data_IF_774537512030
#
_entry.id   IF_774537512030
#
_cell.length_a   1.000
_cell.length_b   1.000
_cell.length_c   1.000
_cell.angle_alpha   90.00
_cell.angle_beta   90.00
_cell.angle_gamma   90.00
#
_symmetry.space_group_name_H-M   'P 1'
#
loop_
_entity.id
_entity.type
_entity.pdbx_description
1 polymer ?
#
# COMPACT_ATOMS: atom_id res chain seq x y z
N UNK A 1 -24.62 -1.46 25.62
CA UNK A 1 -23.16 -1.30 25.48
C UNK A 1 -22.41 0.52 25.50
N UNK A 2 -21.66 0.72 25.75
CA UNK A 2 -21.11 2.38 25.89
C UNK A 2 -21.01 2.63 23.97
N UNK A 3 -21.16 3.85 24.14
CA UNK A 3 -20.96 3.74 22.51
C UNK A 3 -19.02 4.22 22.81
N UNK A 4 -18.45 3.26 21.55
CA UNK A 4 -17.06 3.14 21.68
C UNK A 4 -16.44 4.20 20.15
N UNK A 5 -17.56 4.51 19.93
CA UNK A 5 -17.47 6.08 18.88
C UNK A 5 -18.20 7.06 19.59
N UNK A 6 -17.37 8.28 19.47
CA UNK A 6 -17.81 9.85 19.56
C UNK A 6 -17.38 10.24 18.05
N UNK A 7 -18.38 11.00 17.87
CA UNK A 7 -17.99 11.35 16.13
C UNK A 7 -18.64 12.96 16.65
N UNK A 8 -18.08 14.13 16.08
CA UNK A 8 -18.19 15.21 16.28
C UNK A 8 -17.66 15.82 15.07
N UNK A 9 -18.94 16.63 15.16
CA UNK A 9 -18.78 17.69 13.25
C UNK A 9 -18.71 19.59 14.06
N UNK A 10 -17.57 19.62 13.47
CA UNK A 10 -17.08 21.44 13.98
C UNK A 10 -17.01 22.14 12.71
N UNK A 11 -17.62 22.95 12.15
CA UNK A 11 -17.24 24.26 11.16
C UNK A 11 -16.15 23.96 10.07
N UNK A 12 -16.29 22.67 9.65
CA UNK A 12 -15.69 21.87 8.10
C UNK A 12 -14.05 21.02 8.75
N UNK A 13 -14.47 20.71 9.84
CA UNK A 13 -13.98 19.03 10.62
C UNK A 13 -14.51 18.20 11.31
N UNK A 14 -14.39 16.98 10.57
CA UNK A 14 -14.85 15.75 11.37
C UNK A 14 -13.89 15.10 12.20
N UNK A 15 -14.50 14.99 13.69
CA UNK A 15 -13.72 14.36 14.60
C UNK A 15 -14.34 13.23 15.14
N UNK A 16 -13.74 11.90 14.69
CA UNK A 16 -14.37 10.66 15.11
C UNK A 16 -13.42 10.36 16.78
N UNK A 17 -13.68 10.07 17.61
CA UNK A 17 -12.99 9.70 18.70
C UNK A 17 -13.01 7.63 18.70
N UNK A 18 -12.38 6.77 19.46
CA UNK A 18 -12.53 5.80 18.95
C UNK A 18 -11.74 5.73 20.96
N UNK A 19 -12.47 4.68 21.05
CA UNK A 19 -12.20 4.18 22.80
C UNK A 19 -11.13 2.65 22.40
N UNK A 20 -10.19 3.07 22.92
CA UNK A 20 -9.25 1.09 23.47
C UNK A 20 -9.81 0.30 24.14
N UNK A 21 -10.53 0.97 25.52
CA UNK A 21 -10.98 0.08 26.14
C UNK A 21 -12.27 -0.64 25.99
N UNK A 22 -12.08 -2.49 26.86
CA UNK A 22 -12.71 -3.33 26.59
C UNK A 22 -13.43 -3.95 27.70
N UNK A 23 -14.40 -4.56 27.95
CA UNK A 23 -14.78 -5.27 29.11
C UNK A 23 -13.64 -5.62 29.73
N UNK A 24 -13.16 -6.62 29.10
CA UNK A 24 -11.91 -7.63 29.68
C UNK A 24 -11.04 -6.94 30.39
N UNK A 25 -10.87 -5.88 30.08
CA UNK A 25 -9.96 -4.46 30.80
C UNK A 25 -10.40 -3.96 32.20
N UNK A 26 -11.46 -4.35 32.41
CA UNK A 26 -11.72 -4.16 34.34
C UNK A 26 -11.08 -5.36 34.95
N UNK A 27 -11.29 -6.25 34.48
CA UNK A 27 -10.36 -7.36 35.26
C UNK A 27 -9.17 -7.91 35.41
N UNK A 28 -8.83 -7.23 34.05
CA UNK A 28 -6.89 -6.59 33.91
C UNK A 28 -6.55 -5.82 34.78
N UNK A 29 -7.40 -4.86 34.78
CA UNK A 29 -7.20 -3.59 36.28
C UNK A 29 -7.06 -4.81 37.37
N UNK A 30 -8.27 -4.87 37.90
CA UNK A 30 -8.37 -5.60 39.02
C UNK A 30 -7.29 -6.46 39.84
N UNK A 31 -7.29 -7.60 37.92
CA UNK A 31 -5.48 -8.57 38.55
C UNK A 31 -4.50 -7.76 38.44
N UNK A 32 -4.44 -6.89 37.42
CA UNK A 32 -2.59 -6.26 37.49
C UNK A 32 -2.78 -5.51 39.13
N UNK A 33 -3.79 -4.96 39.81
CA UNK A 33 -3.28 -4.05 41.00
C UNK A 33 -3.08 -5.48 42.03
N UNK A 34 -4.06 -6.03 42.62
CA UNK A 34 -3.41 -7.35 43.16
C UNK A 34 -2.31 -8.62 42.83
N UNK A 35 -2.14 -8.69 41.74
CA UNK A 35 -0.82 -9.00 41.37
C UNK A 35 0.16 -7.93 41.64
N UNK A 36 0.59 -6.70 41.21
CA UNK A 36 1.52 -5.66 41.93
C UNK A 36 1.84 -5.58 43.47
N UNK A 37 0.56 -5.47 43.94
CA UNK A 37 0.54 -5.37 45.77
C UNK A 37 1.07 -6.68 46.46
N UNK A 38 0.69 -8.34 45.88
CA UNK A 38 1.41 -9.44 46.23
C UNK A 38 3.07 -9.51 46.60
N UNK A 39 3.49 -9.18 44.91
CA UNK A 39 4.91 -8.98 44.72
C UNK A 39 5.81 -8.31 45.61
N UNK A 40 4.77 -7.06 45.67
CA UNK A 40 5.91 -5.71 46.37
C UNK A 40 5.85 -6.56 47.80
N UNK A 41 4.39 -7.07 48.14
CA UNK A 41 4.56 -7.58 49.92
C UNK A 41 5.86 -8.90 49.77
N UNK A 42 5.69 -9.74 48.59
CA UNK A 42 7.07 -10.61 48.97
C UNK A 42 8.43 -9.97 48.49
N UNK A 43 8.62 -9.17 47.83
CA UNK A 43 9.72 -8.02 47.81
C UNK A 43 10.36 -7.67 49.37
N UNK A 44 9.03 -6.88 50.22
CA UNK A 44 9.39 -6.19 51.37
C UNK A 44 9.66 -7.90 52.57
N UNK A 45 9.07 -8.60 52.31
CA UNK A 45 9.53 -9.87 52.97
C UNK A 45 10.47 -10.79 53.09
N UNK A 46 11.36 -9.78 51.65
CA UNK A 46 12.94 -10.61 51.58
C UNK A 46 12.59 -11.60 50.61
N UNK A 47 11.82 -11.63 49.58
CA UNK A 47 12.17 -12.29 48.32
C UNK A 47 12.83 -12.03 47.11
N UNK A 48 13.59 -12.99 47.23
CA UNK A 48 14.74 -12.61 46.23
C UNK A 48 14.91 -11.98 44.39
N UNK A 49 15.49 -11.52 43.39
CA UNK A 49 15.99 -11.44 42.45
C UNK A 49 14.97 -12.05 41.52
N UNK A 50 14.50 -13.04 41.52
CA UNK A 50 13.69 -13.17 41.01
C UNK A 50 12.28 -12.79 41.00
N UNK A 51 11.86 -12.32 42.28
CA UNK A 51 10.60 -11.72 42.02
C UNK A 51 10.62 -10.23 41.74
N UNK A 52 11.55 -9.50 41.55
CA UNK A 52 11.87 -8.30 40.85
C UNK A 52 11.56 -8.44 39.61
N UNK A 53 11.60 -9.69 38.95
CA UNK A 53 11.24 -9.55 37.29
C UNK A 53 9.65 -9.76 36.94
N UNK A 54 8.96 -10.49 37.97
CA UNK A 54 7.73 -10.67 37.92
C UNK A 54 7.02 -8.99 38.40
N UNK A 55 7.65 -7.86 39.08
CA UNK A 55 7.46 -6.69 39.49
C UNK A 55 7.40 -6.39 37.93
N UNK A 56 8.76 -6.48 37.42
CA UNK A 56 9.00 -5.48 36.19
C UNK A 56 7.73 -5.74 34.63
N UNK A 57 7.53 -7.20 35.02
CA UNK A 57 6.32 -7.53 34.31
C UNK A 57 4.66 -7.19 34.87
N UNK A 58 4.62 -7.20 35.95
CA UNK A 58 3.73 -6.39 36.26
C UNK A 58 3.33 -4.73 36.15
N UNK A 59 4.22 -4.27 36.06
CA UNK A 59 4.38 -3.00 36.11
C UNK A 59 4.12 -2.70 34.40
N UNK A 60 4.65 -3.47 33.69
CA UNK A 60 4.30 -3.67 32.30
C UNK A 60 2.79 -3.87 31.98
N UNK A 61 2.18 -4.88 32.58
CA UNK A 61 0.80 -5.13 33.16
C UNK A 61 0.01 -4.15 33.06
N UNK A 62 0.58 -3.40 34.50
CA UNK A 62 -0.76 -1.95 34.76
C UNK A 62 -0.40 -1.02 33.79
N UNK A 63 0.86 -0.58 32.83
CA UNK A 63 0.83 0.69 32.35
C UNK A 63 0.02 0.47 30.82
N UNK A 64 0.05 -1.15 30.73
CA UNK A 64 -0.61 -1.44 29.41
C UNK A 64 -2.10 -1.17 29.76
N UNK A 65 -2.66 -2.00 30.65
CA UNK A 65 -4.23 -1.83 31.59
C UNK A 65 -4.48 0.14 31.78
N UNK A 66 -3.95 0.62 31.84
CA UNK A 66 -3.73 2.08 32.05
C UNK A 66 -3.75 2.59 31.09
N UNK A 67 -3.02 2.63 29.54
CA UNK A 67 -2.89 2.37 28.47
C UNK A 67 -4.38 2.22 27.61
N UNK A 68 -4.80 0.80 27.92
CA UNK A 68 -6.28 0.40 27.09
C UNK A 68 -7.27 1.52 27.92
N UNK A 69 -7.13 1.88 29.07
CA UNK A 69 -8.67 2.80 29.63
C UNK A 69 -8.26 3.93 29.09
N UNK A 70 -7.65 4.86 29.27
CA UNK A 70 -7.21 5.98 29.55
C UNK A 70 -6.94 6.29 27.43
N UNK A 71 -6.29 5.33 26.40
CA UNK A 71 -6.56 6.03 25.27
C UNK A 71 -7.26 5.87 24.69
N UNK A 72 -7.57 6.77 23.79
CA UNK A 72 -8.20 7.34 22.06
C UNK A 72 -7.15 7.03 20.90
N UNK A 73 -8.50 6.45 19.81
CA UNK A 73 -7.42 7.20 18.71
C UNK A 73 -8.44 8.00 18.33
N UNK A 74 -8.37 9.43 17.69
CA UNK A 74 -9.05 10.14 17.14
C UNK A 74 -8.74 10.27 15.85
N UNK A 75 -9.61 10.08 15.17
CA UNK A 75 -9.45 10.24 13.61
C UNK A 75 -10.11 11.67 13.22
N UNK A 76 -9.38 12.62 13.22
CA UNK A 76 -9.23 14.04 12.82
C UNK A 76 -9.28 14.29 10.78
N UNK A 77 -10.62 14.22 10.72
CA UNK A 77 -10.22 14.54 8.73
C UNK A 77 -11.15 16.20 8.75
N UNK A 78 -10.66 16.32 7.99
CA UNK A 78 -10.72 17.50 6.72
C UNK A 78 -10.30 17.44 5.59
N UNK A 79 -10.85 18.90 5.14
CA UNK A 79 -10.47 18.60 3.56
C UNK A 79 -8.85 18.89 2.99
N UNK A 80 -8.40 19.00 3.98
CA UNK A 80 -6.79 19.09 3.28
C UNK A 80 -6.12 17.42 3.75
N UNK A 81 -6.51 16.89 4.83
CA UNK A 81 -6.24 15.60 5.40
C UNK A 81 -6.50 14.92 6.36
N UNK A 82 -6.69 13.55 6.48
CA UNK A 82 -7.01 12.57 7.27
C UNK A 82 -5.67 12.64 8.67
N UNK A 83 -5.77 12.31 9.67
CA UNK A 83 -5.20 12.57 10.78
C UNK A 83 -5.62 12.03 11.65
N UNK A 84 -4.41 11.05 11.98
CA UNK A 84 -4.91 9.71 12.99
C UNK A 84 -3.85 10.01 14.31
N UNK A 85 -4.24 10.23 15.61
CA UNK A 85 -3.24 10.20 16.70
C UNK A 85 -4.05 9.25 17.95
N UNK A 86 -3.04 8.94 18.81
CA UNK A 86 -3.11 7.80 20.23
C UNK A 86 -2.83 8.76 20.97
N UNK A 87 -3.62 8.84 22.41
CA UNK A 87 -3.43 9.40 23.57
C UNK A 87 -4.11 9.25 24.39
N UNK A 88 -4.14 9.58 25.73
CA UNK A 88 -2.92 10.51 25.84
C UNK A 88 -1.88 9.95 26.55
N UNK A 89 -1.37 8.64 26.81
CA UNK A 89 -0.41 7.66 27.27
C UNK A 89 0.31 7.33 26.14
N UNK A 90 1.76 7.82 25.76
CA UNK A 90 2.34 7.06 24.88
C UNK A 90 2.41 5.85 24.40
N UNK A 91 2.22 5.30 23.08
CA UNK A 91 1.93 3.74 22.84
C UNK A 91 2.80 4.23 21.74
N UNK A 92 4.25 3.27 21.76
CA UNK A 92 5.16 2.86 20.89
C UNK A 92 4.85 2.56 19.57
N UNK A 93 3.94 1.54 19.77
CA UNK A 93 3.73 0.61 18.59
C UNK A 93 2.54 1.02 17.69
N UNK A 94 2.34 2.40 17.88
CA UNK A 94 1.22 3.03 17.06
C UNK A 94 1.35 4.10 17.13
N UNK A 95 2.22 4.50 15.41
CA UNK A 95 2.83 6.13 15.31
C UNK A 95 1.24 7.00 14.61
N UNK A 96 1.55 7.57 14.86
CA UNK A 96 0.53 8.84 14.23
C UNK A 96 0.57 8.59 13.13
N UNK A 97 -0.31 9.23 12.23
CA UNK A 97 -0.79 9.45 10.60
C UNK A 97 -1.26 10.44 9.61
N UNK A 98 -0.83 10.80 8.90
CA UNK A 98 -1.17 12.30 8.44
C UNK A 98 -1.52 12.12 6.97
N UNK A 99 -2.71 11.51 6.77
CA UNK A 99 -2.49 11.08 5.05
C UNK A 99 -3.44 12.04 4.48
N UNK A 100 -2.58 13.26 3.43
CA UNK A 100 -3.72 13.77 2.82
C UNK A 100 -4.85 13.54 2.13
N UNK A 101 -5.98 14.35 2.32
CA UNK A 101 -7.05 13.64 2.19
C UNK A 101 -7.27 13.56 0.40
N UNK A 102 -6.56 14.48 -0.38
CA UNK A 102 -6.81 14.49 -1.73
C UNK A 102 -6.22 13.05 -2.45
N UNK A 103 -5.48 12.12 -1.40
CA UNK A 103 -4.51 11.54 -2.06
C UNK A 103 -5.33 10.20 -1.55
N UNK A 104 -6.22 9.95 -0.79
CA UNK A 104 -7.04 9.25 -0.31
C UNK A 104 -8.21 9.47 -1.36
N UNK A 105 -7.99 7.36 -2.06
CA UNK A 105 -8.98 7.38 -3.08
C UNK A 105 -10.33 6.21 -2.29
N UNK A 106 -10.38 5.63 -1.31
CA UNK A 106 -11.34 4.64 -0.76
C UNK A 106 -10.88 4.18 0.39
N UNK A 107 -12.00 4.21 1.40
CA UNK A 107 -11.99 3.31 2.89
C UNK A 107 -12.49 1.80 2.22
N UNK A 108 -12.08 1.14 3.23
CA UNK A 108 -12.36 -0.28 3.04
C UNK A 108 -12.41 -0.97 4.42
N UNK A 109 -13.36 -2.01 4.82
CA UNK A 109 -12.72 -2.56 5.69
C UNK A 109 -12.23 -4.57 5.23
N UNK A 110 -10.86 -4.45 5.97
CA UNK A 110 -10.60 -5.60 5.23
C UNK A 110 -10.46 -6.47 6.92
N UNK A 111 -10.68 -7.80 6.21
CA UNK A 111 -10.08 -8.92 7.03
C UNK A 111 -8.86 -9.20 7.82
N UNK A 112 -8.55 -9.10 8.91
CA UNK A 112 -7.52 -8.79 9.53
C UNK A 112 -6.94 -10.86 9.49
N UNK A 113 -5.61 -10.82 9.33
CA UNK A 113 -4.93 -12.37 9.68
C UNK A 113 -4.79 -12.19 10.95
N UNK A 114 -5.47 -11.84 12.35
CA UNK A 114 -5.71 -12.05 13.54
C UNK A 114 -6.52 -12.49 14.22
N UNK A 115 -6.59 -13.53 14.66
CA UNK A 115 -8.32 -14.16 15.60
C UNK A 115 -8.07 -13.70 16.79
N UNK A 116 -9.38 -13.17 17.59
CA UNK A 116 -9.05 -13.00 19.23
C UNK A 116 -10.33 -14.21 19.39
N UNK A 117 -10.25 -15.16 20.31
CA UNK A 117 -10.63 -16.20 21.10
C UNK A 117 -11.73 -16.71 19.30
N UNK A 118 -10.84 -17.11 18.30
CA UNK A 118 -11.11 -17.71 16.98
C UNK A 118 -12.24 -17.30 16.19
N UNK A 119 -12.76 -15.92 17.07
CA UNK A 119 -13.59 -14.94 15.71
C UNK A 119 -12.29 -13.94 15.21
N UNK A 120 -12.94 -14.00 13.81
CA UNK A 120 -12.12 -12.79 13.09
C UNK A 120 -12.02 -11.84 13.50
N UNK A 121 -11.06 -10.97 13.03
CA UNK A 121 -10.95 -9.13 13.56
C UNK A 121 -11.19 -8.93 11.94
N UNK A 122 -10.77 -7.57 11.53
CA UNK A 122 -11.22 -6.53 10.49
C UNK A 122 -10.34 -5.21 10.84
N UNK A 123 -9.50 -5.13 10.03
CA UNK A 123 -8.70 -3.66 9.97
C UNK A 123 -9.78 -2.43 9.03
N UNK A 124 -9.58 -1.09 9.34
CA UNK A 124 -9.73 -0.13 8.47
C UNK A 124 -8.71 0.51 7.26
N UNK A 125 -8.82 0.01 6.42
CA UNK A 125 -8.19 -0.04 5.46
C UNK A 125 -7.83 1.56 4.82
N UNK A 126 -7.01 2.47 4.43
CA UNK A 126 -6.87 3.51 2.99
C UNK A 126 -5.97 3.37 2.25
N UNK A 127 -7.07 3.12 1.11
CA UNK A 127 -6.40 2.96 -0.39
C UNK A 127 -5.83 4.59 -0.50
N UNK A 128 -4.64 4.41 -1.02
CA UNK A 128 -3.72 6.17 -1.71
C UNK A 128 -4.32 5.75 -3.75
N UNK A 129 -4.04 7.01 -3.63
CA UNK A 129 -3.60 7.08 -5.38
C UNK A 129 -2.83 7.12 -6.41
N UNK A 130 -1.21 6.33 -4.94
CA UNK A 130 -0.32 5.85 -5.53
C UNK A 130 -0.90 3.77 -5.87
N UNK A 131 -1.87 3.73 -5.22
CA UNK A 131 -2.05 1.99 -4.76
C UNK A 131 -1.36 1.43 -3.68
N UNK A 132 -0.86 2.66 -2.87
CA UNK A 132 -0.76 2.08 -1.36
C UNK A 132 -1.60 1.58 -0.37
N UNK A 133 -1.66 0.57 0.10
CA UNK A 133 -2.71 0.49 1.40
C UNK A 133 -2.20 0.21 2.69
N UNK A 134 -3.06 1.31 3.83
CA UNK A 134 -2.83 2.24 4.64
C UNK A 134 -3.82 1.28 5.87
N UNK A 135 -3.07 0.70 7.05
CA UNK A 135 -4.06 0.60 8.18
C UNK A 135 -3.70 1.19 9.25
N UNK A 136 -5.62 1.93 9.24
CA UNK A 136 -5.72 3.13 10.07
C UNK A 136 -6.23 2.64 11.29
N UNK A 137 -7.15 1.60 11.26
CA UNK A 137 -7.54 0.79 12.56
C UNK A 137 -7.27 -0.50 12.53
N UNK A 138 -6.60 -1.15 13.43
CA UNK A 138 -6.24 -2.99 13.47
C UNK A 138 -6.84 -3.66 14.69
N UNK A 139 -7.27 -4.68 13.90
CA UNK A 139 -7.67 -5.89 14.79
C UNK A 139 -8.93 -5.26 15.74
N UNK A 140 -9.95 -4.86 14.55
CA UNK A 140 -11.40 -4.77 15.75
C UNK A 140 -12.28 -5.96 15.28
N UNK A 141 -13.11 -6.26 16.43
CA UNK A 141 -13.90 -7.49 16.10
C UNK A 141 -15.27 -7.11 15.92
N UNK A 142 -15.48 -5.94 15.97
CA UNK A 142 -17.13 -5.09 15.67
C UNK A 142 -16.97 -4.44 13.87
N UNK A 143 -17.15 -5.11 12.66
CA UNK A 143 -16.94 -4.96 11.58
C UNK A 143 -18.00 -4.04 11.56
N UNK A 144 -19.16 -4.07 12.19
CA UNK A 144 -20.19 -2.89 11.50
C UNK A 144 -19.68 -1.56 12.30
N UNK A 145 -19.18 -1.54 13.32
CA UNK A 145 -18.19 -0.44 14.19
C UNK A 145 -17.15 0.29 13.22
N UNK A 146 -16.96 -0.43 12.20
CA UNK A 146 -15.78 -0.40 11.19
C UNK A 146 -16.18 0.06 9.84
N UNK A 147 -17.23 0.10 9.24
CA UNK A 147 -18.54 -0.17 8.06
C UNK A 147 -18.86 1.11 8.27
N UNK A 148 -19.51 1.72 9.55
CA UNK A 148 -19.97 3.02 10.37
C UNK A 148 -18.62 4.01 9.97
N UNK A 149 -17.47 3.79 10.18
CA UNK A 149 -16.12 4.33 10.37
C UNK A 149 -16.06 4.85 8.92
N UNK A 150 -16.11 4.13 8.25
CA UNK A 150 -15.65 4.05 6.71
C UNK A 150 -16.71 5.16 6.27
N UNK A 151 -17.87 4.73 6.27
CA UNK A 151 -19.15 5.06 5.71
C UNK A 151 -18.92 6.91 6.10
N UNK A 152 -19.02 7.43 7.19
CA UNK A 152 -18.62 8.85 8.20
C UNK A 152 -17.46 9.51 7.35
N UNK A 153 -16.49 8.59 7.41
CA UNK A 153 -14.81 9.52 6.55
C UNK A 153 -15.03 9.80 4.92
N UNK A 154 -15.67 8.78 4.51
CA UNK A 154 -16.19 8.68 2.80
C UNK A 154 -17.10 10.20 2.65
N UNK A 155 -18.46 9.64 3.40
CA UNK A 155 -19.27 10.59 3.36
C UNK A 155 -18.89 11.80 3.50
N UNK A 156 -17.81 12.63 4.21
CA UNK A 156 -17.69 13.59 4.60
C UNK A 156 -16.40 14.30 3.58
N UNK A 157 -15.62 13.20 3.27
CA UNK A 157 -14.87 13.22 2.12
C UNK A 157 -14.99 13.71 0.63
N UNK A 158 -16.67 13.46 0.40
CA UNK A 158 -17.04 13.03 -0.92
C UNK A 158 -16.55 12.19 -1.43
N UNK A 159 -16.17 11.07 -1.01
CA UNK A 159 -15.84 9.64 -1.78
C UNK A 159 -16.97 8.64 -2.21
N UNK A 160 -16.41 8.47 -2.62
CA UNK A 160 -17.51 7.41 -3.75
C UNK A 160 -17.66 5.65 -3.47
N UNK A 161 -18.71 5.63 -2.66
CA UNK A 161 -17.71 4.11 -1.95
C UNK A 161 -17.73 2.93 -3.35
N UNK A 162 -16.53 2.24 -3.70
CA UNK A 162 -16.36 1.06 -4.61
C UNK A 162 -16.79 0.14 -3.55
N UNK A 163 -18.03 -0.59 -3.71
CA UNK A 163 -18.31 -1.61 -3.08
C UNK A 163 -17.78 -3.22 -3.67
N UNK A 164 -16.92 -2.92 -5.01
CA UNK A 164 -16.06 -4.15 -5.43
C UNK A 164 -15.01 -4.60 -3.84
N UNK A 165 -14.47 -3.49 -3.35
CA UNK A 165 -13.30 -4.08 -2.62
C UNK A 165 -13.90 -3.96 -1.07
N UNK A 166 -15.35 -4.22 -0.82
CA UNK A 166 -15.90 -4.67 0.22
C UNK A 166 -16.02 -6.25 0.02
N UNK A 167 -15.02 -6.86 1.13
CA UNK A 167 -15.20 -8.15 1.25
C UNK A 167 -16.24 -8.64 1.63
N UNK A 168 -17.45 -8.58 1.33
CA UNK A 168 -18.69 -9.17 1.36
C UNK A 168 -18.12 -10.86 2.14
N UNK A 169 -18.35 -11.13 3.02
CA UNK A 169 -17.85 -12.32 3.13
C UNK A 169 -18.28 -13.97 2.30
N UNK A 170 -19.63 -13.25 1.24
CA UNK A 170 -19.77 -14.09 0.21
C UNK A 170 -18.65 -13.97 -1.13
N UNK A 171 -17.50 -13.25 -1.05
CA UNK A 171 -16.63 -13.00 -2.54
C UNK A 171 -16.29 -14.17 -3.18
N UNK A 172 -15.98 -15.16 -2.20
CA UNK A 172 -15.23 -16.70 -2.95
C UNK A 172 -16.44 -17.73 -3.06
N UNK A 173 -17.39 -17.30 -1.83
CA UNK A 173 -18.52 -18.35 -1.98
C UNK A 173 -19.22 -18.34 -2.89
N UNK A 174 -19.71 -17.12 -4.01
CA UNK A 174 -20.33 -16.96 -5.08
C UNK A 174 -19.40 -17.41 -6.28
N UNK A 175 -18.01 -17.12 -6.31
CA UNK A 175 -17.44 -17.24 -7.41
C UNK A 175 -17.73 -18.80 -7.58
N UNK A 176 -18.28 -18.66 -9.21
CA UNK A 176 -17.73 -20.35 -9.81
C UNK A 176 -16.99 -20.75 -9.94
N UNK A 177 -16.58 -21.93 -9.16
CA UNK A 177 -14.94 -22.45 -9.20
C UNK A 177 -14.76 -23.09 -10.65
N UNK A 178 -15.90 -23.26 -11.30
CA UNK A 178 -15.66 -23.44 -12.59
C UNK A 178 -15.32 -22.62 -13.59
N UNK A 179 -15.92 -21.48 -13.94
CA UNK A 179 -15.62 -20.33 -14.16
C UNK A 179 -14.16 -20.03 -13.58
N UNK A 180 -13.45 -19.77 -12.60
CA UNK A 180 -12.40 -19.48 -12.18
C UNK A 180 -11.24 -20.21 -12.27
N UNK A 181 -11.75 -21.71 -12.91
CA UNK A 181 -10.56 -22.74 -13.27
C UNK A 181 -10.47 -22.51 -14.82
N UNK A 182 -11.57 -22.09 -15.49
CA UNK A 182 -11.49 -21.78 -16.74
C UNK A 182 -10.31 -20.90 -16.79
N UNK A 183 -10.58 -19.75 -16.05
CA UNK A 183 -10.05 -18.64 -16.62
C UNK A 183 -8.27 -18.56 -15.53
N UNK A 184 -8.03 -19.72 -15.08
CA UNK A 184 -6.89 -20.28 -14.65
C UNK A 184 -5.98 -20.63 -15.67
N UNK A 185 -7.12 -21.84 -16.62
CA UNK A 185 -6.57 -22.38 -17.90
C UNK A 185 -6.58 -21.80 -19.04
N UNK A 186 -7.17 -20.15 -19.11
CA UNK A 186 -6.97 -19.40 -20.36
C UNK A 186 -5.55 -18.83 -19.62
N UNK A 187 -4.86 -18.23 -18.48
CA UNK A 187 -4.53 -17.70 -18.02
C UNK A 187 -2.79 -18.75 -18.24
N UNK A 188 -2.83 -19.73 -17.89
CA UNK A 188 -1.34 -20.75 -18.13
C UNK A 188 -0.99 -20.52 -19.40
N UNK A 189 -1.43 -20.34 -20.88
CA UNK A 189 -1.25 -20.28 -21.34
C UNK A 189 -0.52 -18.59 -21.86
N UNK A 190 -0.91 -17.33 -20.99
CA UNK A 190 -0.32 -16.29 -21.06
C UNK A 190 0.98 -16.31 -19.55
N UNK A 191 1.22 -17.60 -18.70
CA UNK A 191 1.92 -17.17 -18.05
C UNK A 191 3.84 -17.34 -18.49
N UNK A 192 3.86 -17.64 -19.66
CA UNK A 192 5.06 -17.66 -20.36
C UNK A 192 5.73 -16.33 -20.29
N UNK A 193 4.57 -14.77 -20.31
CA UNK A 193 4.47 -13.41 -20.71
C UNK A 193 4.62 -12.65 -18.87
N UNK A 194 4.19 -13.09 -18.62
CA UNK A 194 3.81 -12.60 -17.38
C UNK A 194 4.77 -12.66 -16.34
N UNK A 195 5.49 -11.25 -15.44
CA UNK A 195 6.33 -11.32 -14.29
C UNK A 195 6.76 -12.76 -13.59
N UNK A 196 8.10 -12.85 -12.97
CA UNK A 196 7.58 -14.24 -12.43
C UNK A 196 7.34 -14.15 -10.97
N UNK A 197 7.16 -12.57 -10.28
CA UNK A 197 6.66 -12.44 -8.77
C UNK A 197 4.93 -13.03 -9.28
N UNK A 198 4.04 -12.16 -10.04
CA UNK A 198 3.12 -13.21 -10.82
C UNK A 198 2.77 -14.23 -10.98
N UNK A 199 3.72 -15.09 -11.72
CA UNK A 199 3.17 -16.19 -11.69
C UNK A 199 4.02 -17.11 -10.62
N UNK A 200 4.71 -16.88 -9.78
CA UNK A 200 4.60 -17.59 -8.26
C UNK A 200 3.18 -17.07 -7.52
N UNK A 201 2.68 -16.27 -7.61
CA UNK A 201 1.81 -15.73 -6.85
C UNK A 201 0.02 -16.45 -7.57
N UNK A 202 -0.23 -16.65 -8.75
CA UNK A 202 -0.78 -17.99 -9.68
C UNK A 202 -0.86 -19.29 -8.79
N UNK A 203 0.50 -19.71 -9.07
CA UNK A 203 0.93 -21.07 -8.54
C UNK A 203 0.59 -20.86 -7.18
N UNK A 204 0.34 -20.24 -6.08
CA UNK A 204 0.15 -20.31 -5.12
C UNK A 204 -1.42 -20.09 -4.78
N UNK A 205 -2.14 -19.53 -5.53
CA UNK A 205 -3.50 -18.71 -5.61
C UNK A 205 -4.04 -20.54 -6.16
N UNK A 206 -3.78 -21.05 -7.22
CA UNK A 206 -4.21 -22.63 -8.03
C UNK A 206 -3.73 -23.45 -6.69
N UNK A 207 -2.78 -23.64 -6.30
CA UNK A 207 -2.29 -24.82 -4.91
C UNK A 207 -3.47 -24.41 -3.75
N UNK A 208 -3.95 -22.80 -3.42
CA UNK A 208 -5.10 -22.85 -2.43
C UNK A 208 -6.57 -23.69 -2.97
N UNK A 209 -6.61 -22.84 -4.46
CA UNK A 209 -8.14 -23.03 -4.83
C UNK A 209 -7.84 -24.83 -5.22
N UNK A 210 -7.31 -25.64 -5.23
CA UNK A 210 -7.36 -26.87 -5.46
C UNK A 210 -7.36 -27.38 -3.53
N UNK A 211 -6.76 -27.00 -2.45
CA UNK A 211 -7.12 -27.35 -1.68
C UNK A 211 -8.60 -27.20 -0.82
N UNK A 212 -9.05 -26.15 -1.76
CA UNK A 212 -10.20 -25.01 -0.90
C UNK A 212 -11.22 -26.42 -1.87
N UNK A 213 -11.18 -26.56 -3.04
CA UNK A 213 -11.95 -27.86 -3.75
C UNK A 213 -12.10 -29.05 -2.93
N UNK A 214 -10.81 -29.73 -2.54
CA UNK A 214 -10.40 -30.83 -1.95
C UNK A 214 -11.25 -30.47 -0.46
N UNK A 215 -11.14 -29.40 -0.02
CA UNK A 215 -12.13 -29.26 1.23
C UNK A 215 -13.92 -29.44 0.77
N UNK A 216 -14.31 -28.66 -0.02
CA UNK A 216 -15.73 -28.56 -0.78
C UNK A 216 -16.22 -29.87 -1.31
N UNK A 217 -15.44 -30.86 -1.43
CA UNK A 217 -15.82 -32.25 -1.84
C UNK A 217 -15.71 -33.12 -0.72
N UNK A 218 -15.14 -33.13 0.45
CA UNK A 218 -15.87 -33.64 1.61
C UNK A 218 -16.63 -33.23 2.44
N UNK A 219 -17.18 -32.10 2.65
CA UNK A 219 -18.02 -31.27 3.08
C UNK A 219 -19.69 -31.44 2.01
N UNK A 220 -19.72 -31.41 1.08
CA UNK A 220 -20.81 -31.88 0.04
C UNK A 220 -21.38 -32.68 -0.10
N UNK A 221 -20.65 -34.02 0.77
CA UNK A 221 -21.49 -35.46 1.13
C UNK A 221 -22.57 -35.23 2.15
N UNK A 222 -22.41 -34.24 2.68
CA UNK A 222 -23.72 -33.88 3.68
C UNK A 222 -24.73 -32.46 3.64
N UNK A 223 -25.43 -32.60 2.76
CA UNK A 223 -26.45 -31.59 2.91
C UNK A 223 -27.58 -31.25 1.37
N UNK A 224 -28.73 -31.58 1.62
CA UNK A 224 -30.06 -30.95 0.55
C UNK A 224 -30.13 -29.81 0.37
N UNK A 225 -31.08 -29.12 -1.07
CA UNK A 225 -30.46 -28.47 -2.05
C UNK A 225 -32.01 -27.38 -1.65
N UNK A 226 -31.58 -25.77 -1.37
CA UNK A 226 -33.04 -25.44 -1.88
C UNK A 226 -32.68 -24.29 -3.19
N UNK A 227 -33.74 -23.75 -3.53
CA UNK A 227 -34.32 -23.51 -4.86
C UNK A 227 -34.36 -21.69 -4.70
N UNK A 228 -34.25 -21.47 -5.57
CA UNK A 228 -35.05 -19.69 -5.80
C UNK A 228 -34.29 -18.87 -6.75
N UNK A 229 -34.87 -17.94 -7.52
CA UNK A 229 -34.34 -16.88 -8.86
C UNK A 229 -34.66 -15.34 -8.96
N UNK A 230 -33.81 -14.54 -9.67
CA UNK A 230 -34.22 -13.90 -10.64
C UNK A 230 -34.59 -12.22 -9.70
N UNK A 231 -34.28 -11.17 -10.70
CA UNK A 231 -33.26 -10.66 -11.47
C UNK A 231 -32.83 -9.02 -11.45
N UNK A 232 -32.04 -8.55 -11.65
CA UNK A 232 -31.30 -7.02 -12.50
C UNK A 232 -31.88 -5.99 -12.26
N UNK A 233 -31.31 -4.60 -11.99
CA UNK A 233 -31.66 -3.46 -12.98
C UNK A 233 -30.30 -2.45 -12.65
N UNK A 234 -29.71 -1.83 -14.08
CA UNK A 234 -29.28 -0.18 -14.08
C UNK A 234 -29.45 0.74 -13.98
N UNK A 235 -29.33 1.84 -14.39
CA UNK A 235 -28.37 3.09 -14.85
C UNK A 235 -27.73 4.12 -13.93
N UNK A 236 -26.71 4.37 -14.95
CA UNK A 236 -26.28 5.97 -15.54
C UNK A 236 -25.52 6.80 -14.72
N UNK A 237 -24.48 7.42 -15.75
CA UNK A 237 -23.23 8.29 -15.79
C UNK A 237 -23.63 10.17 -15.58
N UNK A 238 -22.96 10.52 -14.56
CA UNK A 238 -22.88 12.35 -15.41
C UNK A 238 -21.26 12.45 -15.31
N UNK A 239 -20.67 13.15 -16.30
CA UNK A 239 -19.34 13.93 -16.17
C UNK A 239 -19.91 15.38 -15.56
N UNK A 240 -18.61 16.28 -15.22
CA UNK A 240 -18.29 17.37 -15.01
C UNK A 240 -17.18 18.02 -14.73
N UNK A 241 -16.12 18.71 -16.48
CA UNK A 241 -15.07 19.27 -16.18
C UNK A 241 -15.38 20.14 -14.99
N UNK A 242 -13.58 20.69 -14.26
CA UNK A 242 -13.23 21.50 -13.83
C UNK A 242 -12.10 21.95 -14.19
N UNK A 243 -11.99 23.50 -14.29
CA UNK A 243 -10.97 24.24 -15.06
C UNK A 243 -10.20 24.57 -13.72
N UNK A 244 -8.68 24.19 -14.42
CA UNK A 244 -7.04 24.67 -13.07
C UNK A 244 -6.72 26.07 -13.60
N UNK A 245 -6.30 27.10 -12.85
CA UNK A 245 -6.14 28.23 -12.34
C UNK A 245 -4.64 28.22 -12.87
N UNK A 246 -3.89 29.50 -13.13
CA UNK A 246 -2.70 29.42 -14.15
C UNK A 246 -1.63 29.53 -13.18
N UNK A 247 -0.41 28.91 -13.64
CA UNK A 247 0.93 29.01 -13.09
C UNK A 247 1.85 30.25 -13.45
N UNK A 248 2.67 31.08 -12.42
CA UNK A 248 3.53 31.73 -12.63
C UNK A 248 4.73 31.03 -13.02
N UNK A 249 5.16 31.76 -14.30
CA UNK A 249 6.44 30.81 -15.18
C UNK A 249 7.37 32.35 -14.54
N UNK A 250 8.02 32.31 -14.01
CA UNK A 250 9.22 33.21 -14.86
C UNK A 250 10.87 32.52 -13.61
N UNK A 251 11.85 31.38 -14.23
CA UNK A 251 13.09 31.34 -13.82
C UNK A 251 13.74 30.78 -14.80
N UNK A 252 14.46 31.39 -15.48
CA UNK A 252 15.27 31.00 -16.79
C UNK A 252 16.79 30.47 -15.90
N UNK A 253 16.65 29.55 -15.52
CA UNK A 253 18.38 29.82 -15.24
C UNK A 253 19.03 28.72 -16.42
N UNK A 254 20.33 29.10 -16.31
CA UNK A 254 21.23 28.44 -17.39
C UNK A 254 21.60 27.33 -16.59
N UNK A 255 21.88 26.18 -17.81
CA UNK A 255 21.38 24.87 -17.50
C UNK A 255 23.17 24.54 -16.65
N UNK A 256 23.00 24.07 -15.41
CA UNK A 256 24.12 23.34 -15.11
C UNK A 256 24.32 22.21 -16.22
N UNK A 257 25.84 22.32 -15.70
CA UNK A 257 26.51 21.04 -17.02
C UNK A 257 25.94 19.64 -16.21
N UNK A 258 24.75 19.51 -15.69
CA UNK A 258 24.72 18.07 -14.59
C UNK A 258 23.42 18.20 -13.80
N UNK A 259 23.17 16.77 -13.40
CA UNK A 259 21.88 16.49 -12.59
C UNK A 259 21.81 17.58 -11.52
N UNK A 260 20.19 17.61 -11.59
CA UNK A 260 19.99 18.92 -10.56
C UNK A 260 20.09 18.15 -9.28
N UNK A 261 20.22 18.94 -8.29
CA UNK A 261 19.96 18.23 -6.79
C UNK A 261 18.63 17.70 -6.73
N UNK A 262 18.98 16.68 -5.84
CA UNK A 262 17.26 16.03 -5.35
C UNK A 262 17.10 16.86 -4.56
N UNK A 263 15.43 17.15 -3.88
CA UNK A 263 14.87 17.33 -2.92
C UNK A 263 15.46 16.79 -1.40
N UNK A 264 15.17 17.47 -0.92
CA UNK A 264 14.82 16.45 0.51
C UNK A 264 14.22 16.19 0.89
N UNK A 265 13.91 14.99 1.88
CA UNK A 265 13.02 14.20 2.34
C UNK A 265 11.97 14.93 3.26
N UNK A 266 10.74 14.91 2.54
CA UNK A 266 9.13 15.94 3.32
C UNK A 266 8.71 15.11 4.29
N UNK A 267 9.13 13.41 4.16
CA UNK A 267 8.45 12.67 4.43
C UNK A 267 9.40 11.59 5.67
N UNK A 268 8.94 11.21 6.91
CA UNK A 268 9.75 10.60 7.87
C UNK A 268 10.05 8.76 7.25
N UNK A 269 10.26 8.93 5.86
CA UNK A 269 10.55 7.17 5.49
C UNK A 269 11.87 6.94 6.29
N UNK A 270 12.12 5.58 6.63
CA UNK A 270 13.07 5.19 7.58
C UNK A 270 13.92 5.56 6.60
N UNK A 271 14.54 5.27 5.10
CA UNK A 271 15.21 5.68 4.22
C UNK A 271 14.72 6.01 2.99
N UNK A 272 15.63 7.28 2.53
CA UNK A 272 15.20 7.75 0.99
C UNK A 272 15.98 7.11 0.14
N UNK A 273 15.58 5.48 -0.48
CA UNK A 273 16.18 5.14 -1.41
C UNK A 273 16.74 6.36 -2.85
N UNK A 274 15.47 6.84 -2.62
CA UNK A 274 16.30 8.07 -3.99
C UNK A 274 17.46 8.99 -3.69
N UNK A 275 17.35 8.73 -2.31
CA UNK A 275 19.19 9.46 -2.40
C UNK A 275 20.53 8.48 -2.21
N UNK A 276 20.10 7.02 -2.23
CA UNK A 276 21.44 6.68 -2.08
C UNK A 276 22.47 5.96 -3.45
N UNK A 277 23.60 6.56 -2.95
CA UNK A 277 25.08 6.30 -3.51
C UNK A 277 25.17 5.16 -4.72
N UNK A 278 25.68 4.67 -5.73
CA UNK A 278 26.47 3.60 -5.81
C UNK A 278 27.13 3.27 -4.40
N UNK A 279 27.40 1.87 -4.34
CA UNK A 279 28.05 1.08 -3.23
C UNK A 279 27.00 1.13 -1.89
N UNK A 280 26.46 1.85 -2.42
CA UNK A 280 25.06 2.02 -0.25
C UNK A 280 24.61 0.26 -0.39
N UNK A 281 25.03 0.09 1.16
CA UNK A 281 23.96 -1.05 1.05
C UNK A 281 22.64 -0.71 1.60
N UNK A 282 21.62 -1.24 1.35
CA UNK A 282 20.21 -1.19 1.19
C UNK A 282 19.76 -2.72 1.91
N UNK A 283 18.85 -2.60 2.41
CA UNK A 283 17.99 -4.05 2.74
C UNK A 283 16.54 -3.62 1.52
N UNK A 284 15.54 -4.37 1.24
CA UNK A 284 15.09 -4.71 0.48
C UNK A 284 13.93 -5.95 0.90
N UNK A 285 12.87 -5.74 1.60
CA UNK A 285 12.37 -6.53 2.55
C UNK A 285 13.25 -7.68 3.83
N UNK A 286 13.42 -8.02 3.35
CA UNK A 286 14.41 -9.20 4.25
C UNK A 286 15.65 -9.84 3.90
N UNK A 287 16.01 -8.93 2.83
CA UNK A 287 17.26 -9.26 1.99
C UNK A 287 18.33 -7.72 1.42
N UNK A 288 19.31 -7.73 1.63
CA UNK A 288 20.48 -7.34 1.89
C UNK A 288 21.16 -6.71 0.41
N UNK A 289 21.58 -5.57 0.23
CA UNK A 289 21.87 -5.61 -1.24
C UNK A 289 22.91 -4.21 -1.02
N UNK A 290 23.47 -4.13 -2.50
CA UNK A 290 24.27 -2.95 -2.59
C UNK A 290 23.86 -2.46 -4.17
N UNK A 291 23.82 -1.11 -3.97
CA UNK A 291 23.47 -0.09 -5.00
C UNK A 291 24.44 -0.14 -6.02
N UNK A 292 24.26 -0.93 -7.33
CA UNK A 292 25.28 -0.94 -8.36
C UNK A 292 25.11 0.50 -9.17
N UNK A 293 24.67 0.35 -10.31
CA UNK A 293 24.26 1.45 -10.71
C UNK A 293 23.21 2.44 -10.61
N UNK A 294 23.26 3.63 -10.85
CA UNK A 294 22.05 4.77 -10.76
C UNK A 294 21.87 5.49 -12.00
N UNK A 295 21.00 6.20 -12.55
CA UNK A 295 20.58 6.89 -13.25
C UNK A 295 19.56 8.26 -12.27
N UNK A 296 19.97 9.23 -12.61
CA UNK A 296 18.75 10.31 -12.40
C UNK A 296 18.08 10.81 -13.69
N UNK A 297 16.91 11.07 -13.52
CA UNK A 297 16.25 11.51 -14.82
C UNK A 297 15.63 12.99 -14.29
N UNK A 298 15.68 14.34 -15.41
CA UNK A 298 15.87 15.56 -14.53
C UNK A 298 14.53 16.07 -15.84
N UNK A 299 12.85 15.90 -15.10
CA UNK A 299 12.31 16.12 -16.38
C UNK A 299 12.13 17.06 -16.88
N UNK A 300 11.91 18.04 -17.54
CA UNK A 300 10.95 19.28 -18.21
C UNK A 300 9.13 19.59 -17.84
N UNK A 301 8.98 18.45 -17.63
CA UNK A 301 7.55 18.61 -17.19
C UNK A 301 6.69 19.09 -15.98
N UNK A 302 6.21 19.63 -15.71
CA UNK A 302 5.07 20.35 -14.65
C UNK A 302 5.07 20.13 -13.48
N UNK A 303 4.48 18.60 -13.78
CA UNK A 303 3.93 17.45 -13.06
C UNK A 303 4.83 16.50 -12.06
N UNK A 304 5.94 16.30 -12.76
CA UNK A 304 7.23 15.48 -12.55
C UNK A 304 8.25 16.18 -12.81
N UNK A 305 9.35 15.82 -11.55
CA UNK A 305 10.24 16.84 -11.25
C UNK A 305 11.83 15.70 -11.76
N UNK A 306 11.47 14.75 -11.20
CA UNK A 306 13.03 13.93 -11.17
C UNK A 306 12.01 12.23 -10.85
N UNK A 307 12.58 11.69 -11.81
CA UNK A 307 13.07 10.00 -11.74
C UNK A 307 14.19 9.68 -11.72
N UNK A 308 14.49 8.58 -10.80
CA UNK A 308 15.82 7.97 -10.41
C UNK A 308 15.65 6.46 -10.91
N UNK A 309 16.69 5.78 -10.93
CA UNK A 309 16.65 3.97 -11.77
C UNK A 309 17.93 3.85 -11.10
N UNK A 310 17.64 2.81 -10.39
CA UNK A 310 18.92 1.82 -9.77
C UNK A 310 18.73 -0.25 -9.95
N UNK A 311 19.67 -0.05 -9.88
CA UNK A 311 20.62 -1.51 -10.15
C UNK A 311 20.63 -1.89 -8.45
N UNK A 312 19.56 -2.75 -7.83
CA UNK A 312 20.09 -3.29 -6.70
C UNK A 312 20.74 -4.59 -6.79
N UNK A 313 21.78 -4.89 -6.67
CA UNK A 313 22.79 -6.15 -6.34
C UNK A 313 22.99 -6.94 -5.15
N UNK A 314 22.36 -8.10 -5.26
CA UNK A 314 22.56 -9.18 -3.59
C UNK A 314 23.92 -9.46 -3.44
N UNK A 315 24.12 -9.35 -2.56
CA UNK A 315 25.70 -9.91 -1.55
C UNK A 315 25.49 -11.21 -2.08
N UNK A 316 24.49 -12.55 -2.36
CA UNK A 316 25.06 -13.77 -2.89
C UNK A 316 25.03 -13.98 -3.94
N UNK A 317 25.36 -13.12 -4.93
CA UNK A 317 25.65 -13.11 -6.53
C UNK A 317 24.40 -13.82 -6.85
N UNK A 318 23.36 -13.28 -6.36
CA UNK A 318 21.88 -13.84 -7.35
C UNK A 318 21.48 -12.63 -8.26
N UNK A 319 20.12 -12.79 -9.00
CA UNK A 319 20.17 -11.76 -10.09
C UNK A 319 20.00 -10.29 -9.65
N UNK A 320 20.48 -9.63 -10.24
CA UNK A 320 20.42 -7.97 -9.83
C UNK A 320 18.72 -7.85 -10.26
N UNK A 321 18.14 -6.68 -9.62
CA UNK A 321 16.54 -6.44 -9.36
C UNK A 321 17.04 -5.00 -9.70
N UNK A 322 16.02 -4.48 -10.60
CA UNK A 322 15.77 -3.31 -10.92
C UNK A 322 15.31 -2.25 -10.44
N UNK A 323 15.06 -0.84 -9.64
CA UNK A 323 14.06 -0.22 -9.74
C UNK A 323 13.67 1.44 -10.49
N UNK A 324 13.01 1.90 -10.24
CA UNK A 324 12.67 3.08 -10.62
C UNK A 324 11.80 4.04 -9.55
N UNK A 325 12.23 5.02 -9.07
CA UNK A 325 11.39 5.76 -8.42
C UNK A 325 11.05 7.41 -9.13
N UNK A 326 9.84 7.95 -9.02
CA UNK A 326 9.43 9.31 -9.63
C UNK A 326 8.95 9.89 -8.55
N UNK A 327 9.30 11.25 -8.54
CA UNK A 327 9.14 12.82 -7.82
C UNK A 327 7.59 13.52 -8.61
N UNK A 328 6.81 13.20 -8.07
CA UNK A 328 5.57 13.94 -8.59
C UNK A 328 5.11 14.72 -7.36
N UNK A 329 4.50 15.94 -7.96
CA UNK A 329 3.98 16.58 -6.85
C UNK A 329 4.21 16.82 -5.35
N UNK A 330 5.53 16.98 -5.80
CA UNK A 330 6.09 16.86 -3.98
C UNK A 330 6.12 15.45 -3.36
N UNK A 331 5.65 14.24 -4.38
CA UNK A 331 5.95 12.88 -3.59
C UNK A 331 6.53 12.12 -4.43
N UNK A 332 7.32 11.10 -3.65
CA UNK A 332 7.90 9.65 -4.52
C UNK A 332 7.13 8.65 -4.28
N UNK A 333 7.05 7.96 -5.73
CA UNK A 333 6.54 6.70 -5.90
C UNK A 333 7.94 6.04 -6.04
N UNK A 334 7.58 4.33 -5.44
CA UNK A 334 9.00 3.42 -5.98
C UNK A 334 8.27 2.60 -6.68
N UNK A 335 8.82 1.77 -8.13
CA UNK A 335 8.64 0.85 -8.89
C UNK A 335 10.07 0.17 -8.79
N UNK A 336 9.51 -1.38 -8.66
CA UNK A 336 10.15 -2.65 -8.94
C UNK A 336 10.36 -2.81 -10.29
N UNK A 337 11.26 -2.73 -11.48
CA UNK A 337 11.16 -2.59 -12.99
C UNK A 337 11.71 -3.98 -13.13
N UNK A 338 10.86 -4.21 -14.08
CA UNK A 338 12.12 -5.77 -15.03
C UNK A 338 11.88 -5.01 -17.01
N UNK A 339 13.24 -4.87 -17.16
CA UNK A 339 13.47 -4.42 -18.93
C UNK A 339 12.67 -5.66 -19.39
N UNK A 340 11.85 -5.14 -20.37
CA UNK A 340 11.80 -5.84 -21.58
C UNK A 340 12.69 -6.19 -22.73
N UNK A 341 12.68 -7.62 -23.51
CA UNK A 341 14.12 -7.79 -24.38
C UNK A 341 13.51 -7.44 -25.34
N UNK A 342 13.97 -7.20 -26.86
CA UNK A 342 13.85 -6.91 -27.71
C UNK A 342 12.29 -7.59 -28.50
N UNK A 343 12.08 -8.65 -28.60
CA UNK A 343 11.19 -9.31 -28.88
C UNK A 343 10.02 -9.55 -28.20
N UNK A 344 9.78 -9.08 -27.16
CA UNK A 344 9.19 -8.56 -26.03
C UNK A 344 8.60 -7.06 -26.59
N UNK A 345 9.35 -6.31 -26.70
CA UNK A 345 9.33 -5.16 -26.74
C UNK A 345 8.49 -4.62 -28.65
N UNK A 346 8.98 -5.50 -29.45
CA UNK A 346 8.54 -5.55 -30.87
C UNK A 346 7.25 -5.84 -30.82
N UNK A 347 7.14 -7.09 -29.55
CA UNK A 347 5.28 -7.87 -29.64
C UNK A 347 4.31 -6.59 -29.55
N UNK A 348 4.77 -5.61 -28.53
CA UNK A 348 3.90 -4.43 -28.08
C UNK A 348 4.35 -3.50 -28.80
N UNK A 349 4.25 -3.50 -30.21
CA UNK A 349 4.60 -2.36 -31.32
C UNK A 349 5.40 -1.31 -31.53
N UNK A 350 6.38 -0.75 -30.51
CA UNK A 350 7.22 -0.27 -30.71
C UNK A 350 8.30 -0.79 -31.43
N UNK A 351 8.27 0.53 -32.51
CA UNK A 351 9.16 0.16 -33.98
C UNK A 351 9.51 1.33 -33.96
N UNK A 352 11.04 1.45 -33.69
CA UNK A 352 11.73 2.53 -34.61
C UNK A 352 11.53 3.86 -33.47
N UNK A 353 10.78 5.11 -34.10
CA UNK A 353 10.67 6.22 -33.17
C UNK A 353 9.05 6.28 -33.01
N UNK A 354 8.51 5.12 -33.46
CA UNK A 354 7.21 4.99 -33.12
C UNK A 354 6.72 4.20 -31.91
N UNK A 355 5.89 4.90 -31.09
CA UNK A 355 5.28 4.25 -30.14
C UNK A 355 3.66 3.90 -30.08
N UNK A 356 2.89 2.61 -29.76
CA UNK A 356 1.89 2.44 -29.88
C UNK A 356 1.07 3.16 -28.75
N UNK A 357 -0.57 3.63 -29.57
CA UNK A 357 -1.27 4.70 -28.74
C UNK A 357 -1.74 3.86 -27.84
N UNK A 358 -2.09 2.50 -27.81
CA UNK A 358 -2.49 1.38 -26.87
C UNK A 358 -1.56 -0.02 -26.92
N UNK A 359 -1.82 -0.44 -25.81
CA UNK A 359 -1.48 -1.91 -26.43
C UNK A 359 -2.45 -2.68 -25.20
N UNK A 360 -2.22 -3.96 -25.34
CA UNK A 360 -2.90 -5.23 -24.72
C UNK A 360 -2.15 -6.55 -24.03
N UNK A 361 -1.90 -6.09 -22.87
CA UNK A 361 -0.81 -7.49 -22.10
C UNK A 361 -2.16 -8.62 -21.27
N UNK A 362 -2.49 -9.50 -21.81
CA UNK A 362 -3.10 -10.24 -21.17
C UNK A 362 -4.64 -9.90 -21.26
N UNK A 363 -5.32 -9.90 -20.51
CA UNK A 363 -6.92 -9.36 -20.20
C UNK A 363 -6.44 -7.54 -20.47
N UNK A 364 -5.64 -7.06 -19.61
CA UNK A 364 -5.69 -5.90 -19.53
C UNK A 364 -5.39 -4.91 -20.79
N UNK A 365 -5.70 -3.61 -20.87
CA UNK A 365 -5.91 -2.56 -21.98
C UNK A 365 -4.88 -1.95 -21.46
N UNK A 366 -3.75 -1.69 -22.07
CA UNK A 366 -2.49 -0.20 -21.60
C UNK A 366 -2.94 1.17 -22.59
N UNK A 367 -2.92 2.28 -21.92
CA UNK A 367 -3.44 3.37 -22.73
C UNK A 367 -2.19 4.49 -22.19
N UNK A 368 -1.30 5.20 -23.01
CA UNK A 368 -0.07 6.33 -22.52
C UNK A 368 -0.15 7.25 -21.92
N UNK A 369 -0.35 7.91 -21.21
CA UNK A 369 0.13 9.53 -20.44
C UNK A 369 0.61 10.24 -21.13
N UNK A 370 0.34 11.40 -21.21
CA UNK A 370 1.32 12.96 -21.65
C UNK A 370 2.72 12.28 -21.58
N UNK A 371 3.42 12.69 -22.46
CA UNK A 371 4.27 12.39 -23.08
C UNK A 371 5.70 13.00 -22.33
N UNK A 372 6.46 13.05 -21.86
CA UNK A 372 7.51 13.37 -20.87
C UNK A 372 9.10 13.68 -21.49
N UNK A 373 9.39 14.41 -21.31
CA UNK A 373 10.64 14.83 -21.98
C UNK A 373 11.57 15.52 -20.76
N UNK A 374 12.67 14.75 -21.09
CA UNK A 374 13.97 15.00 -19.77
C UNK A 374 15.54 14.71 -19.94
N UNK A 375 16.16 15.20 -19.18
CA UNK A 375 17.44 14.44 -19.53
C UNK A 375 17.94 13.34 -18.25
N UNK A 376 18.79 12.11 -19.18
CA UNK A 376 18.79 11.46 -18.14
C UNK A 376 20.64 11.27 -17.78
N UNK A 377 21.11 11.42 -16.78
CA UNK A 377 22.22 11.25 -15.97
C UNK A 377 22.71 10.00 -15.67
N UNK A 378 23.74 9.64 -16.50
CA UNK A 378 24.33 8.48 -15.85
C UNK A 378 26.00 9.10 -15.52
N UNK A 379 25.89 9.46 -14.26
CA UNK A 379 27.43 10.37 -13.67
C UNK A 379 27.37 11.62 -13.90
N UNK A 380 27.84 11.94 -14.53
CA UNK A 380 27.65 13.49 -15.25
C UNK A 380 27.50 13.77 -17.07
N UNK A 381 27.56 12.67 -17.12
CA UNK A 381 26.54 12.74 -18.52
C UNK A 381 25.15 12.27 -18.88
N UNK A 382 24.69 13.49 -19.32
CA UNK A 382 23.44 13.70 -19.83
C UNK A 382 22.64 13.40 -20.91
N UNK A 383 21.86 12.30 -21.71
CA UNK A 383 21.32 11.83 -22.42
C UNK A 383 19.99 12.45 -22.67
N UNK A 384 19.47 13.44 -23.37
CA UNK A 384 17.79 13.51 -23.74
C UNK A 384 16.90 12.48 -23.88
N UNK A 385 15.79 12.28 -23.69
CA UNK A 385 14.84 11.04 -23.38
C UNK A 385 14.04 11.83 -23.30
N UNK A 386 12.68 11.04 -24.21
CA UNK A 386 11.33 10.80 -24.02
C UNK A 386 10.95 9.32 -23.22
N UNK A 387 9.95 9.76 -22.36
CA UNK A 387 9.39 8.80 -21.89
C UNK A 387 7.63 8.60 -22.06
N UNK A 388 7.17 7.48 -22.38
CA UNK A 388 5.87 7.50 -21.93
C UNK A 388 5.42 6.48 -20.85
N UNK A 389 4.55 7.00 -19.63
CA UNK A 389 4.11 5.72 -18.88
C UNK A 389 2.68 5.30 -19.35
N UNK A 390 2.66 4.00 -19.49
CA UNK A 390 1.45 3.44 -20.11
C UNK A 390 0.60 2.38 -19.00
N UNK A 391 -0.38 2.35 -18.45
CA UNK A 391 -1.20 2.33 -17.36
C UNK A 391 -2.49 1.49 -17.82
N UNK A 392 -3.07 0.57 -16.40
CA UNK A 392 -4.22 0.63 -16.98
C UNK A 392 -5.19 0.39 -15.57
N UNK A 393 -6.66 0.47 -15.96
CA UNK A 393 -7.06 0.79 -14.12
C UNK A 393 -7.24 -0.53 -13.84
N UNK A 394 -6.94 -1.26 -14.00
CA UNK A 394 -7.56 -3.08 -13.75
C UNK A 394 -6.31 -3.58 -13.40
N UNK A 395 -5.30 -2.62 -12.73
CA UNK A 395 -4.08 -3.51 -12.43
C UNK A 395 -3.15 -2.84 -11.68
N UNK A 396 -2.41 -2.19 -10.47
CA UNK A 396 -1.52 -1.90 -10.51
C UNK A 396 0.11 -2.10 -11.62
N UNK A 397 -0.10 -3.01 -12.45
CA UNK A 397 0.91 -3.10 -13.26
C UNK A 397 1.24 -1.72 -13.88
N UNK A 398 2.46 -1.31 -14.58
CA UNK A 398 2.57 -0.22 -15.52
C UNK A 398 3.39 -0.65 -16.24
N UNK A 399 3.86 -0.12 -17.60
CA UNK A 399 4.35 -0.01 -18.26
C UNK A 399 5.74 1.61 -18.60
N UNK A 400 6.83 1.70 -18.72
CA UNK A 400 7.35 2.91 -18.83
C UNK A 400 8.00 2.40 -19.95
N UNK A 401 7.77 3.52 -21.25
CA UNK A 401 8.76 3.14 -22.13
C UNK A 401 9.90 4.94 -22.39
N UNK A 402 11.02 4.17 -22.54
CA UNK A 402 12.06 5.45 -22.37
C UNK A 402 12.79 5.18 -23.87
N UNK A 403 12.87 6.51 -23.95
CA UNK A 403 13.67 6.52 -25.49
C UNK A 403 14.52 7.45 -25.79
N UNK A 404 16.42 6.79 -25.16
CA UNK A 404 17.11 7.74 -25.42
C UNK A 404 17.14 8.28 -27.06
N UNK A 405 17.87 9.37 -26.86
CA UNK A 405 18.00 10.36 -28.24
C UNK A 405 19.06 9.14 -29.05
N UNK A 406 18.91 9.24 -30.67
CA UNK A 406 19.25 8.30 -31.31
C UNK A 406 19.37 6.68 -30.65
N UNK A 407 18.42 6.21 -29.64
CA UNK A 407 18.60 5.22 -29.60
C UNK A 407 16.93 4.44 -29.48
N UNK A 408 16.95 2.91 -29.15
CA UNK A 408 15.82 2.67 -29.73
C UNK A 408 14.74 2.00 -28.37
N UNK A 409 14.09 1.87 -28.13
CA UNK A 409 12.86 2.02 -26.76
C UNK A 409 13.31 1.06 -26.11
N UNK A 410 13.82 1.41 -24.70
CA UNK A 410 14.01 0.81 -23.69
C UNK A 410 12.65 0.55 -22.94
N UNK A 411 12.03 -0.66 -23.02
CA UNK A 411 10.80 -0.95 -22.12
C UNK A 411 10.66 -1.38 -20.84
N UNK A 412 10.26 -1.08 -19.84
CA UNK A 412 9.97 -1.58 -18.38
C UNK A 412 8.96 -2.12 -18.14
N UNK A 413 8.35 -3.39 -17.31
CA UNK A 413 7.69 -3.50 -16.90
C UNK A 413 7.70 -2.97 -15.30
N UNK A 414 6.92 -2.05 -14.66
CA UNK A 414 6.56 -2.03 -13.19
C UNK A 414 5.79 -2.29 -12.61
N UNK A 415 6.25 -2.73 -11.21
CA UNK A 415 5.12 -3.30 -10.21
C UNK A 415 5.45 -2.00 -9.34
N UNK A 416 4.45 -1.50 -8.14
CA UNK A 416 4.02 -0.54 -7.10
C UNK A 416 5.09 -1.35 -6.02
N UNK A 417 6.16 -0.98 -5.74
CA UNK A 417 6.75 -1.29 -4.16
C UNK A 417 6.60 -0.21 -3.18
N UNK A 418 6.21 -0.76 -2.03
CA UNK A 418 5.79 0.56 -1.16
C UNK A 418 7.18 1.03 -0.66
N UNK A 419 7.39 2.58 -0.10
CA UNK A 419 8.53 3.15 -0.21
C UNK A 419 8.99 2.71 1.37
N UNK A 420 7.96 2.36 2.42
CA UNK A 420 8.71 1.82 3.71
C UNK A 420 8.88 -0.39 3.56
N UNK A 421 9.36 -0.64 2.30
CA UNK A 421 9.82 -1.84 2.20
C UNK A 421 11.31 -1.93 2.16
N UNK A 422 12.20 -0.50 2.05
CA UNK A 422 13.52 0.20 2.34
C UNK A 422 13.75 0.49 3.78
N UNK A 423 14.99 -0.14 4.10
CA UNK A 423 16.15 0.16 5.56
C UNK A 423 17.39 0.36 5.04
N UNK A 424 18.57 0.83 5.73
CA UNK A 424 19.64 1.08 6.13
C UNK A 424 19.92 -0.36 6.48
N UNK A 425 21.10 -0.79 5.69
CA UNK A 425 21.15 -2.49 5.58
C UNK A 425 22.25 -2.42 6.32
#
# INVERSE_FOLDING_TARGET
MANKLDISRDSGRLTISYSWRTSAMWFLLFFSVIWNLFIIGALVSGAGFFISIHLLVGIFIAWFTLSRFLNKTTIAVDRNKLLLEHGPIPWPFAKQQNIPARALVQLYVGKSSVKVNDQPTYNLMAKLDTGVEVKLIKAEQDRQLLQELETTIEAYLDIENDTSFDLSEGGFDKLDLEQMKASLEKMDKLKKWMPAAMVSKMELMEEKMLAEVGRRTNEEGSSAPTTSTAPASAPRSRSSAGSAPPRDNDFFRSSPTGARPLPEPEHDFVFPMYRAAEGSKVRFLTESYTVGRSAQIDFQDDSIDFGRQFELRPNDGSKARYFYTQHERGRWSYFQERRLDDDEVAALDFTGNLHPSRFENGSDRYYPRDEQTGTRFMGQHGEAIRQFIYFTTASSTQFRALQPAGRGWEVYVMEVVDGGDFDEG
#
